data_IF_083226664748
#
_entry.id   IF_083226664748
#
_cell.length_a   1.000
_cell.length_b   1.000
_cell.length_c   1.000
_cell.angle_alpha   90.00
_cell.angle_beta   90.00
_cell.angle_gamma   90.00
#
_symmetry.space_group_name_H-M   'P 1'
#
loop_
_entity.id
_entity.type
_entity.pdbx_description
1 polymer ?
#
# COMPACT_ATOMS: atom_id res chain seq x y z
N UNK A 1 21.06 18.48 -13.95
CA UNK A 1 21.23 17.13 -14.03
C UNK A 1 20.01 16.03 -14.80
N UNK A 2 20.15 14.47 -14.32
CA UNK A 2 18.93 14.16 -14.19
C UNK A 2 17.80 14.23 -12.83
N UNK A 3 16.59 14.34 -13.55
CA UNK A 3 15.60 15.17 -11.91
C UNK A 3 15.48 13.92 -11.28
N UNK A 4 15.86 14.26 -9.61
CA UNK A 4 15.56 12.92 -9.06
C UNK A 4 14.34 13.14 -8.99
N UNK A 5 13.82 11.70 -8.22
CA UNK A 5 12.68 10.90 -8.32
C UNK A 5 11.83 11.26 -6.51
N UNK A 6 11.47 11.72 -5.66
CA UNK A 6 11.10 11.14 -4.29
C UNK A 6 9.82 10.44 -4.59
N UNK A 7 10.27 9.38 -3.52
CA UNK A 7 9.39 8.17 -3.31
C UNK A 7 9.20 7.78 -1.70
N UNK A 8 7.86 7.66 -1.65
CA UNK A 8 7.22 7.48 -0.18
C UNK A 8 6.33 6.26 -0.60
N UNK A 9 6.29 5.77 0.59
CA UNK A 9 5.76 3.85 0.58
C UNK A 9 5.13 4.19 1.82
N UNK A 10 3.31 3.55 1.48
CA UNK A 10 2.35 3.55 2.86
C UNK A 10 2.89 2.60 3.58
N UNK A 11 3.45 1.43 3.20
CA UNK A 11 3.76 1.14 4.56
C UNK A 11 4.08 1.23 5.77
N UNK A 12 5.09 3.02 5.92
CA UNK A 12 5.30 3.65 6.69
C UNK A 12 4.73 4.76 6.30
N UNK A 13 3.63 5.45 6.32
CA UNK A 13 3.60 6.80 6.54
C UNK A 13 4.26 7.72 7.34
N UNK A 14 5.29 7.50 8.04
CA UNK A 14 6.01 8.12 8.40
C UNK A 14 7.53 8.58 7.79
N UNK A 15 7.71 7.80 6.99
CA UNK A 15 8.84 7.86 6.28
C UNK A 15 8.69 9.08 5.00
N UNK A 16 9.66 9.93 5.25
CA UNK A 16 9.70 10.88 4.48
C UNK A 16 11.06 10.59 2.96
N UNK A 17 11.15 11.21 1.55
CA UNK A 17 11.90 11.09 0.81
C UNK A 17 12.78 12.31 0.68
N UNK A 18 13.82 12.66 0.62
CA UNK A 18 14.13 14.06 0.52
C UNK A 18 15.67 13.64 -0.81
N UNK A 19 15.87 14.37 -1.79
CA UNK A 19 16.91 14.50 -2.52
C UNK A 19 16.91 16.13 -3.08
N UNK A 20 18.30 15.76 -2.91
CA UNK A 20 19.29 17.17 -4.20
C UNK A 20 18.99 17.91 -5.13
N UNK A 21 18.10 18.61 -6.04
CA UNK A 21 17.46 19.16 -7.45
C UNK A 21 18.56 20.27 -7.27
N UNK A 22 19.50 20.71 -6.86
CA UNK A 22 20.64 21.67 -7.06
C UNK A 22 21.55 21.59 -7.45
N UNK A 23 21.75 19.81 -8.22
CA UNK A 23 22.57 19.78 -9.30
C UNK A 23 21.69 19.68 -11.14
N UNK A 24 20.68 20.25 -11.14
CA UNK A 24 20.03 20.39 -12.14
C UNK A 24 19.66 22.23 -12.27
N UNK A 25 20.25 22.69 -11.21
CA UNK A 25 20.62 24.30 -11.77
C UNK A 25 21.70 24.37 -11.67
N UNK A 26 22.41 25.11 -12.72
CA UNK A 26 23.82 25.87 -13.10
C UNK A 26 23.52 27.51 -12.37
N UNK A 27 24.61 28.10 -11.09
CA UNK A 27 24.14 29.62 -11.29
C UNK A 27 25.83 29.87 -11.62
N UNK A 28 25.67 31.20 -12.29
CA UNK A 28 26.64 32.16 -12.14
C UNK A 28 26.51 33.52 -11.83
N UNK A 29 27.62 34.50 -11.14
CA UNK A 29 26.84 35.71 -10.25
C UNK A 29 27.94 36.77 -11.54
N UNK A 30 28.40 36.26 -12.46
CA UNK A 30 29.07 37.61 -13.50
C UNK A 30 30.32 37.52 -12.67
N UNK A 31 30.74 39.56 -13.32
CA UNK A 31 31.68 40.17 -12.82
C UNK A 31 31.60 40.88 -11.55
N UNK A 32 30.69 40.58 -10.72
CA UNK A 32 30.25 41.61 -9.84
C UNK A 32 30.13 40.78 -7.99
N UNK A 33 31.06 39.84 -8.33
CA UNK A 33 31.40 38.90 -7.28
C UNK A 33 29.98 38.11 -6.80
N UNK A 34 30.54 37.44 -5.54
CA UNK A 34 29.39 36.35 -4.64
C UNK A 34 27.81 37.12 -4.69
N UNK A 35 27.17 36.34 -4.93
CA UNK A 35 25.35 37.15 -5.04
C UNK A 35 24.72 35.22 -4.04
N UNK A 36 23.41 35.58 -4.40
CA UNK A 36 22.51 34.36 -3.70
C UNK A 36 21.94 33.57 -4.40
N UNK A 37 21.85 32.37 -4.36
CA UNK A 37 21.14 31.32 -5.07
C UNK A 37 20.14 30.71 -4.20
N UNK A 38 18.99 30.69 -4.13
CA UNK A 38 17.41 30.47 -3.45
C UNK A 38 16.73 29.96 -4.12
N UNK A 39 15.95 28.89 -3.55
CA UNK A 39 15.14 27.81 -4.34
C UNK A 39 13.32 28.14 -3.61
N UNK A 40 12.30 28.07 -4.44
CA UNK A 40 11.28 27.81 -3.99
C UNK A 40 10.33 26.91 -4.84
N UNK A 41 8.95 26.29 -3.87
CA UNK A 41 7.91 25.42 -4.67
C UNK A 41 6.83 26.43 -5.28
N UNK A 42 6.30 26.40 -6.29
CA UNK A 42 5.07 26.79 -6.98
C UNK A 42 4.28 25.86 -7.19
N UNK A 43 2.98 25.94 -7.47
CA UNK A 43 2.22 24.90 -7.98
C UNK A 43 0.67 25.28 -8.26
N UNK A 44 0.35 24.73 -9.62
CA UNK A 44 -0.72 24.72 -9.95
C UNK A 44 -1.97 24.50 -8.98
N UNK A 45 -3.05 25.60 -8.01
CA UNK A 45 -3.55 25.49 -7.22
C UNK A 45 -4.56 24.55 -8.18
N UNK A 46 -5.11 23.30 -7.27
CA UNK A 46 -6.87 22.85 -7.39
C UNK A 46 -6.36 21.12 -7.82
N UNK A 47 -7.01 20.32 -8.41
CA UNK A 47 -7.03 18.84 -8.27
C UNK A 47 -5.33 18.36 -8.97
N UNK A 48 -5.36 17.54 -7.76
CA UNK A 48 -3.76 16.79 -7.82
C UNK A 48 -3.90 15.91 -8.73
N UNK A 49 -4.79 14.54 -9.01
CA UNK A 49 -5.25 14.00 -9.73
C UNK A 49 -5.37 12.81 -8.92
N UNK A 50 -5.23 12.77 -7.18
CA UNK A 50 -5.10 11.91 -6.18
C UNK A 50 -6.60 11.90 -5.70
N UNK A 51 -6.90 10.69 -5.09
CA UNK A 51 -8.00 10.50 -3.99
C UNK A 51 -7.45 10.11 -2.92
N UNK A 52 -7.78 10.43 -1.87
CA UNK A 52 -7.64 10.24 -0.50
C UNK A 52 -8.09 9.18 -0.21
N UNK A 53 -7.49 7.73 0.13
CA UNK A 53 -8.22 6.13 0.26
C UNK A 53 -9.36 6.07 1.58
N UNK A 54 -9.13 6.76 2.56
CA UNK A 54 -9.86 6.91 3.88
C UNK A 54 -10.69 7.47 3.62
N UNK A 55 -11.02 8.96 2.58
CA UNK A 55 -12.33 9.59 3.27
C UNK A 55 -13.16 9.40 1.27
N UNK A 56 -12.74 9.01 0.22
CA UNK A 56 -12.92 8.70 -1.07
C UNK A 56 -12.45 10.32 -1.52
N UNK A 57 -12.41 11.27 -1.03
CA UNK A 57 -12.24 12.90 -1.14
C UNK A 57 -11.27 13.07 -2.28
N UNK A 58 -11.13 13.69 -3.94
CA UNK A 58 -10.25 14.19 -4.26
C UNK A 58 -9.51 15.32 -3.58
N UNK A 59 -8.15 14.53 -3.56
CA UNK A 59 -6.96 15.82 -3.05
C UNK A 59 -6.72 17.06 -3.88
N UNK A 60 -6.78 18.41 -3.68
CA UNK A 60 -6.06 19.51 -4.30
C UNK A 60 -5.08 19.96 -3.97
N UNK A 61 -4.15 20.63 -4.44
CA UNK A 61 -3.00 21.19 -4.37
C UNK A 61 -3.18 22.69 -4.42
N UNK A 62 -2.61 22.97 -2.51
CA UNK A 62 -2.72 24.68 -2.51
C UNK A 62 -0.95 25.36 -1.95
N UNK A 63 -0.90 26.66 -1.87
CA UNK A 63 0.77 26.53 -1.60
C UNK A 63 0.41 27.29 -0.13
N UNK A 64 0.94 26.73 0.84
CA UNK A 64 0.99 27.22 2.38
C UNK A 64 2.28 27.76 2.83
N UNK A 65 2.62 29.35 2.62
CA UNK A 65 3.46 29.62 2.82
C UNK A 65 4.27 29.15 1.55
N UNK A 66 5.23 28.16 2.18
CA UNK A 66 6.48 28.13 1.12
C UNK A 66 6.33 26.81 0.91
N UNK A 67 5.27 25.82 1.68
CA UNK A 67 5.03 24.44 1.56
C UNK A 67 3.99 24.37 0.30
N UNK A 68 4.28 22.92 -0.32
CA UNK A 68 2.66 22.69 -0.94
C UNK A 68 2.46 21.77 -0.24
N UNK A 69 0.79 22.00 0.03
CA UNK A 69 0.12 21.45 0.45
C UNK A 69 -0.87 20.57 -0.30
N UNK A 70 -1.31 18.54 -0.52
CA UNK A 70 -2.33 18.18 -1.10
C UNK A 70 -3.42 17.76 0.43
N UNK A 71 -4.46 18.46 0.23
CA UNK A 71 -5.49 18.60 1.01
C UNK A 71 -6.82 17.93 0.50
N UNK A 72 -7.71 16.94 1.28
CA UNK A 72 -8.78 16.68 0.77
C UNK A 72 -9.79 17.91 -0.06
N UNK A 73 -10.52 17.62 -1.01
CA UNK A 73 -11.49 18.95 -1.37
C UNK A 73 -12.83 19.23 -0.32
N UNK A 74 -12.69 18.78 0.39
CA UNK A 74 -14.19 19.21 1.73
C UNK A 74 -13.91 19.03 2.99
N UNK A 75 -13.26 17.91 3.28
CA UNK A 75 -13.06 18.06 4.59
C UNK A 75 -11.42 18.53 5.25
N UNK A 76 -10.71 19.06 4.34
CA UNK A 76 -9.39 20.01 4.02
C UNK A 76 -8.19 19.19 5.16
N UNK A 77 -8.38 17.93 5.21
CA UNK A 77 -7.52 17.00 5.91
C UNK A 77 -6.26 16.60 4.98
N UNK A 78 -4.62 17.30 5.40
CA UNK A 78 -3.53 16.98 5.06
C UNK A 78 -3.18 15.94 4.26
N UNK A 79 -3.40 15.47 3.17
CA UNK A 79 -2.92 13.85 2.66
C UNK A 79 -1.46 14.51 2.36
N UNK A 80 -0.49 14.97 1.80
CA UNK A 80 1.02 15.20 1.71
C UNK A 80 1.04 16.80 1.53
N UNK A 81 2.43 16.94 1.82
CA UNK A 81 3.49 18.09 1.48
C UNK A 81 4.51 18.03 0.99
N UNK A 82 5.02 19.22 0.42
CA UNK A 82 6.33 19.00 -0.74
C UNK A 82 7.10 20.50 -0.26
N UNK A 83 8.09 20.26 0.39
CA UNK A 83 9.08 21.42 1.27
C UNK A 83 10.33 21.17 0.50
N UNK A 84 11.13 22.87 0.20
CA UNK A 84 12.35 22.18 0.02
C UNK A 84 13.11 23.44 0.70
N UNK A 85 14.32 23.38 1.16
CA UNK A 85 15.23 23.37 1.90
C UNK A 85 16.20 24.74 1.15
N UNK A 86 17.02 25.28 2.08
CA UNK A 86 17.81 26.70 1.53
C UNK A 86 18.95 25.93 0.33
N UNK A 87 18.92 24.58 0.40
CA UNK A 87 20.41 24.11 -0.31
C UNK A 87 19.73 23.23 -1.12
N UNK A 88 18.50 22.84 -1.61
CA UNK A 88 17.98 22.73 -3.04
C UNK A 88 17.68 21.27 -2.65
N UNK A 89 17.57 20.52 -1.46
CA UNK A 89 16.80 19.49 -0.73
C UNK A 89 15.23 19.39 -1.11
N UNK A 90 14.67 18.65 -1.95
CA UNK A 90 13.09 19.12 -1.76
C UNK A 90 12.86 17.69 -0.37
N UNK A 91 12.01 17.55 -0.20
CA UNK A 91 11.00 17.00 0.95
C UNK A 91 9.52 16.46 0.49
N UNK A 92 9.57 15.35 -0.15
CA UNK A 92 7.94 14.43 0.09
C UNK A 92 7.65 13.84 1.36
N UNK A 93 6.61 14.37 1.47
CA UNK A 93 5.99 13.43 3.10
C UNK A 93 4.79 13.52 2.72
N UNK A 94 4.05 12.12 2.89
CA UNK A 94 2.96 11.34 2.83
C UNK A 94 2.20 11.08 4.10
N UNK A 95 1.35 11.32 4.56
CA UNK A 95 0.44 11.72 5.75
C UNK A 95 -0.93 11.08 5.87
N UNK A 96 -1.41 10.35 4.68
CA UNK A 96 -2.69 9.67 4.37
C UNK A 96 -2.52 8.88 2.61
N UNK A 97 -3.18 7.56 2.94
CA UNK A 97 -2.70 6.65 1.54
C UNK A 97 -3.89 7.42 0.65
N UNK A 98 -3.17 7.56 -0.54
CA UNK A 98 -4.34 7.74 -1.47
C UNK A 98 -4.32 6.39 -2.23
N UNK A 99 -5.29 6.38 -3.51
CA UNK A 99 -5.80 5.70 -4.24
C UNK A 99 -5.14 4.72 -5.45
N UNK A 100 -4.60 3.92 -5.27
CA UNK A 100 -3.65 3.40 -6.76
C UNK A 100 -4.76 2.39 -7.80
N UNK A 101 -4.43 2.98 -9.05
CA UNK A 101 -5.58 2.38 -9.79
C UNK A 101 -5.09 0.67 -10.20
N UNK A 102 -4.18 -0.24 -9.99
CA UNK A 102 -4.01 -1.23 -10.47
C UNK A 102 -4.17 -2.08 -8.95
N UNK A 103 -5.19 -2.80 -9.14
CA UNK A 103 -5.61 -3.50 -8.17
C UNK A 103 -5.45 -5.05 -8.22
N UNK A 104 -4.62 -5.46 -9.10
CA UNK A 104 -3.48 -6.30 -9.00
C UNK A 104 -2.33 -6.64 -8.66
N UNK A 105 -1.93 -5.51 -8.29
CA UNK A 105 -0.33 -5.16 -8.18
C UNK A 105 -0.50 -4.35 -6.73
N UNK A 106 -0.28 -5.15 -5.80
CA UNK A 106 -0.11 -4.80 -4.14
C UNK A 106 0.50 -4.29 -3.74
N UNK A 107 1.76 -3.21 -4.82
CA UNK A 107 3.02 -2.24 -4.71
C UNK A 107 2.95 -1.31 -5.35
N UNK A 108 1.72 -1.16 -6.38
CA UNK A 108 1.94 -0.09 -7.39
C UNK A 108 2.45 1.64 -7.29
N UNK A 109 2.55 1.95 -8.12
CA UNK A 109 3.08 3.53 -7.82
C UNK A 109 1.80 4.51 -8.62
N UNK A 110 1.65 5.26 -7.93
CA UNK A 110 0.95 6.75 -8.46
C UNK A 110 1.27 7.81 -8.41
N UNK A 111 1.31 8.62 -9.01
CA UNK A 111 1.71 10.21 -9.08
C UNK A 111 1.11 11.39 -9.26
N UNK A 112 1.28 12.70 -9.50
CA UNK A 112 0.72 13.38 -9.93
C UNK A 112 -0.31 13.09 -11.21
N UNK A 113 -1.04 14.51 -11.59
CA UNK A 113 -1.77 13.88 -12.60
C UNK A 113 -1.07 14.77 -13.92
N UNK A 114 -0.37 15.98 -13.67
CA UNK A 114 0.92 16.31 -14.55
C UNK A 114 1.77 17.07 -13.68
N UNK A 115 2.87 17.27 -14.57
CA UNK A 115 4.37 17.22 -14.56
C UNK A 115 4.55 18.52 -13.56
N UNK A 116 3.88 19.64 -14.16
CA UNK A 116 3.63 21.09 -13.73
C UNK A 116 3.04 21.78 -13.20
N UNK A 117 2.01 20.38 -12.57
CA UNK A 117 1.40 20.75 -10.77
C UNK A 117 2.01 21.34 -10.05
N UNK A 118 3.39 20.73 -9.91
CA UNK A 118 4.34 21.46 -8.40
C UNK A 118 5.93 21.88 -9.58
N UNK A 119 5.91 22.94 -9.31
CA UNK A 119 7.48 23.44 -9.66
C UNK A 119 8.18 23.53 -8.83
N UNK A 120 10.05 23.70 -9.17
CA UNK A 120 10.85 24.16 -8.73
C UNK A 120 11.45 25.28 -8.97
N UNK A 121 11.39 26.59 -8.75
CA UNK A 121 12.07 27.66 -8.99
C UNK A 121 13.48 28.03 -8.26
N UNK A 122 14.58 27.80 -8.61
CA UNK A 122 15.96 29.00 -8.38
C UNK A 122 15.91 29.88 -9.20
N UNK A 123 16.29 30.97 -8.07
CA UNK A 123 16.90 32.32 -8.31
C UNK A 123 18.40 32.63 -8.28
N UNK A 124 19.19 32.88 -8.77
CA UNK A 124 20.22 33.74 -8.46
C UNK A 124 19.76 35.02 -8.73
N UNK A 125 21.06 35.83 -7.68
CA UNK A 125 20.71 37.35 -7.72
C UNK A 125 22.21 37.52 -7.38
N UNK A 126 22.94 38.15 -8.46
CA UNK A 126 24.48 39.02 -8.53
C UNK A 126 24.42 40.16 -6.97
N UNK A 127 25.84 40.51 -7.22
CA UNK A 127 26.54 41.39 -6.39
C UNK A 127 25.98 43.15 -6.37
N UNK A 128 25.30 43.53 -7.53
CA UNK A 128 24.75 44.60 -7.69
C UNK A 128 23.40 44.60 -8.06
N UNK A 129 23.03 43.08 -7.48
CA UNK A 129 21.11 43.27 -7.42
C UNK A 129 20.44 42.74 -8.77
N UNK A 130 21.09 41.61 -10.04
CA UNK A 130 20.36 41.70 -11.21
C UNK A 130 19.94 39.97 -10.46
N UNK A 131 18.80 39.72 -11.02
CA UNK A 131 18.58 38.17 -10.83
C UNK A 131 17.82 37.94 -11.74
N UNK A 132 18.42 36.37 -12.32
CA UNK A 132 17.73 35.43 -13.14
C UNK A 132 16.83 34.01 -12.29
N UNK A 133 16.36 33.57 -12.99
CA UNK A 133 15.27 32.02 -12.58
C UNK A 133 15.19 31.13 -13.60
N UNK A 134 15.08 30.28 -13.13
CA UNK A 134 15.10 28.90 -13.86
C UNK A 134 14.14 27.65 -13.20
N UNK A 135 13.05 27.21 -13.74
CA UNK A 135 12.14 26.35 -13.68
C UNK A 135 12.15 25.15 -13.64
N UNK A 136 12.00 23.91 -13.00
CA UNK A 136 11.86 22.59 -13.46
C UNK A 136 10.43 22.19 -12.71
N UNK A 137 9.70 21.64 -13.49
CA UNK A 137 8.64 20.90 -13.06
C UNK A 137 8.95 19.89 -12.63
N UNK A 138 8.18 19.16 -11.20
CA UNK A 138 8.50 18.26 -10.50
C UNK A 138 7.04 16.95 -10.17
N UNK A 139 6.31 17.77 -10.60
CA UNK A 139 4.84 16.87 -10.23
C UNK A 139 4.92 15.76 -10.67
N UNK A 140 5.79 15.21 -11.06
CA UNK A 140 5.29 13.20 -11.86
C UNK A 140 7.20 12.52 -11.14
N UNK A 141 7.30 13.24 -10.62
CA UNK A 141 9.11 13.17 -9.24
C UNK A 141 8.60 13.02 -8.33
N UNK A 142 6.89 13.21 -7.71
CA UNK A 142 6.72 12.93 -6.52
C UNK A 142 5.49 11.26 -6.69
N UNK A 143 6.13 10.49 -6.38
CA UNK A 143 5.71 9.20 -6.58
C UNK A 143 5.31 8.34 -5.01
N UNK A 144 3.95 8.16 -4.66
CA UNK A 144 3.71 7.52 -3.88
C UNK A 144 3.58 5.67 -3.83
N UNK A 145 4.29 4.91 -3.41
CA UNK A 145 4.25 3.44 -3.96
C UNK A 145 3.18 3.20 -2.60
N UNK A 146 1.99 2.22 -3.11
CA UNK A 146 0.89 1.61 -2.02
C UNK A 146 1.86 0.53 -1.01
N UNK A 147 0.70 0.44 -0.22
CA UNK A 147 1.07 -0.96 0.57
C UNK A 147 -0.51 -1.81 0.58
N UNK A 148 -0.06 -2.49 -0.06
CA UNK A 148 -0.91 -3.77 -0.12
C UNK A 148 -1.00 -4.45 0.84
N UNK A 149 -1.99 -6.06 0.78
CA UNK A 149 -2.02 -7.30 1.61
C UNK A 149 -1.81 -7.46 1.26
N UNK A 150 -1.03 -8.20 2.76
CA UNK A 150 -0.07 -9.19 3.08
C UNK A 150 -0.47 -10.06 3.95
N UNK A 151 0.11 -11.32 3.77
CA UNK A 151 -0.71 -12.65 4.77
C UNK A 151 0.70 -13.81 4.75
N UNK A 152 1.05 -13.89 6.18
CA UNK A 152 1.65 -14.83 6.36
C UNK A 152 1.32 -16.30 7.33
N UNK A 153 1.63 -17.53 7.45
CA UNK A 153 1.35 -18.46 8.31
C UNK A 153 2.17 -18.61 9.87
N UNK A 154 1.85 -18.92 10.66
CA UNK A 154 2.83 -18.78 12.06
C UNK A 154 2.19 -19.60 13.36
N UNK A 155 3.13 -19.87 13.93
CA UNK A 155 2.46 -20.60 14.55
C UNK A 155 2.37 -22.23 14.74
N UNK A 156 1.90 -22.93 15.98
CA UNK A 156 1.17 -24.72 16.43
C UNK A 156 0.27 -24.82 15.44
N UNK A 157 0.04 -25.61 14.72
CA UNK A 157 -1.38 -25.78 14.05
C UNK A 157 -1.85 -26.70 15.23
N UNK A 158 -2.97 -26.06 15.40
CA UNK A 158 -4.21 -27.12 16.06
C UNK A 158 -4.42 -28.50 15.72
N UNK A 159 -4.70 -29.48 16.89
CA UNK A 159 -4.98 -31.29 16.81
C UNK A 159 -6.32 -30.74 16.61
N UNK A 160 -6.70 -31.39 15.66
CA UNK A 160 -8.66 -31.73 16.07
C UNK A 160 -8.43 -33.23 16.14
N UNK A 161 -9.43 -33.34 17.66
CA UNK A 161 -8.99 -35.06 17.67
C UNK A 161 -10.94 -35.29 18.07
N UNK A 162 -11.26 -36.51 17.56
CA UNK A 162 -12.60 -36.93 17.99
C UNK A 162 -12.95 -38.21 18.46
N UNK A 163 -13.46 -38.90 18.89
CA UNK A 163 -13.74 -39.98 19.82
C UNK A 163 -14.42 -41.25 19.17
N UNK A 164 -14.63 -42.37 18.40
CA UNK A 164 -16.01 -43.61 18.16
C UNK A 164 -16.35 -43.65 19.23
N UNK A 165 -15.87 -43.57 20.93
CA UNK A 165 -16.88 -43.85 21.69
C UNK A 165 -18.31 -43.40 21.63
N UNK A 166 -18.13 -42.30 21.43
CA UNK A 166 -19.48 -41.40 21.68
C UNK A 166 -19.35 -40.63 19.84
N UNK A 167 -20.47 -40.87 18.88
CA UNK A 167 -20.28 -40.78 17.60
C UNK A 167 -21.31 -39.08 17.93
N UNK A 168 -20.88 -38.33 16.45
CA UNK A 168 -21.58 -36.87 16.56
C UNK A 168 -21.10 -35.76 17.74
N UNK A 169 -20.01 -35.84 18.07
CA UNK A 169 -19.64 -35.19 19.45
C UNK A 169 -18.39 -34.28 18.12
N UNK A 170 -18.45 -33.18 17.64
CA UNK A 170 -17.56 -32.70 17.17
C UNK A 170 -16.62 -32.10 17.88
N UNK A 171 -14.68 -31.93 17.34
CA UNK A 171 -13.67 -31.03 18.08
C UNK A 171 -13.86 -29.89 17.48
N UNK A 172 -13.62 -28.81 17.61
CA UNK A 172 -13.81 -27.45 17.29
C UNK A 172 -12.21 -26.51 17.78
N UNK A 173 -11.27 -26.21 16.91
CA UNK A 173 -10.32 -25.33 16.84
C UNK A 173 -10.23 -23.73 15.96
N UNK A 174 -9.83 -23.22 16.67
CA UNK A 174 -9.57 -22.04 15.85
C UNK A 174 -7.58 -21.78 15.50
N UNK A 175 -7.97 -22.12 14.27
CA UNK A 175 -6.74 -21.55 13.32
C UNK A 175 -6.18 -20.67 12.62
N UNK A 176 -7.44 -19.31 13.36
CA UNK A 176 -7.30 -17.81 12.65
C UNK A 176 -6.03 -17.72 13.27
N UNK A 177 -5.36 -17.66 14.35
CA UNK A 177 -4.00 -17.28 15.05
C UNK A 177 -2.91 -18.18 13.74
N UNK A 178 -3.27 -18.94 13.19
CA UNK A 178 -2.20 -19.09 12.81
C UNK A 178 -2.01 -17.84 11.44
N UNK A 179 -2.88 -17.63 10.93
CA UNK A 179 -2.99 -16.75 9.34
C UNK A 179 -2.40 -15.06 10.15
N UNK A 180 -1.06 -14.84 9.83
CA UNK A 180 -1.09 -13.27 10.28
C UNK A 180 -1.43 -12.54 8.81
N UNK A 181 -2.08 -11.52 9.09
CA UNK A 181 -2.52 -10.86 7.92
C UNK A 181 -2.81 -9.24 8.24
N UNK A 182 -1.74 -8.40 7.14
CA UNK A 182 -2.07 -7.18 6.91
C UNK A 182 -2.92 -6.30 5.81
N UNK A 183 -3.75 -5.40 5.94
CA UNK A 183 -4.46 -5.17 4.74
C UNK A 183 -3.74 -3.61 4.50
N UNK A 184 -2.54 -3.42 4.50
CA UNK A 184 -1.71 -2.07 4.16
C UNK A 184 -2.37 -0.78 4.96
N UNK A 185 -2.35 0.29 4.42
CA UNK A 185 -2.56 1.23 4.60
C UNK A 185 -3.67 2.27 3.78
N UNK A 186 -4.65 1.47 3.52
CA UNK A 186 -5.96 1.42 2.81
C UNK A 186 -6.96 1.40 3.58
N UNK A 187 -6.44 0.55 4.57
CA UNK A 187 -7.69 0.26 6.39
C UNK A 187 -8.01 -1.00 5.88
N UNK A 188 -9.40 -1.48 7.01
CA UNK A 188 -9.68 -2.94 6.60
C UNK A 188 -10.39 -3.87 5.69
N UNK A 189 -9.09 -4.49 5.35
CA UNK A 189 -9.93 -5.26 3.85
C UNK A 189 -10.85 -6.43 4.36
N UNK A 190 -10.97 -7.73 3.80
CA UNK A 190 -11.48 -8.78 4.15
C UNK A 190 -10.68 -10.30 3.85
N UNK A 191 -10.80 -11.00 5.90
CA UNK A 191 -9.89 -12.19 5.81
C UNK A 191 -11.06 -13.39 5.57
N UNK A 192 -10.70 -14.40 4.91
CA UNK A 192 -11.86 -15.22 4.31
C UNK A 192 -10.71 -17.03 4.25
N UNK A 193 -11.50 -17.63 5.39
CA UNK A 193 -11.11 -19.11 5.19
C UNK A 193 -11.46 -19.77 4.21
N UNK A 194 -10.93 -21.42 3.96
CA UNK A 194 -11.43 -21.88 3.14
C UNK A 194 -10.79 -23.69 3.31
N UNK A 195 -11.51 -24.63 3.27
CA UNK A 195 -11.01 -25.78 3.43
C UNK A 195 -10.58 -26.61 1.48
N UNK A 196 -9.22 -26.70 1.36
CA UNK A 196 -8.81 -27.78 0.45
C UNK A 196 -8.32 -28.90 1.02
N UNK A 197 -8.83 -30.34 -0.52
CA UNK A 197 -8.41 -32.01 -0.06
C UNK A 197 -8.13 -32.17 -1.37
N UNK A 198 -7.07 -32.59 -1.46
CA UNK A 198 -6.51 -33.63 -2.54
C UNK A 198 -8.07 -34.77 -2.63
N UNK A 199 -8.51 -34.36 -3.86
CA UNK A 199 -9.98 -35.74 -3.92
C UNK A 199 -9.02 -37.31 -4.03
N UNK A 200 -9.75 -38.29 -3.12
CA UNK A 200 -8.54 -39.42 -2.93
C UNK A 200 -9.18 -40.13 -1.81
N UNK A 201 -8.30 -41.17 -2.12
CA UNK A 201 -7.99 -42.11 -0.80
C UNK A 201 -7.35 -41.22 0.98
N UNK A 202 -8.18 -41.29 1.65
CA UNK A 202 -8.19 -40.80 2.81
C UNK A 202 -7.05 -41.64 3.76
N UNK A 203 -6.35 -43.28 3.96
CA UNK A 203 -5.77 -43.99 4.19
C UNK A 203 -6.59 -44.16 5.24
N UNK A 204 -7.79 -43.83 5.92
CA UNK A 204 -8.72 -44.53 6.51
C UNK A 204 -9.82 -45.34 5.92
N UNK A 205 -10.10 -46.56 6.98
CA UNK A 205 -10.89 -47.49 6.81
C UNK A 205 -12.25 -47.59 7.78
N UNK A 206 -13.39 -47.22 7.34
CA UNK A 206 -14.85 -47.36 7.89
C UNK A 206 -14.74 -48.90 8.55
N UNK A 207 -14.48 -48.75 10.14
CA UNK A 207 -14.56 -50.26 10.81
C UNK A 207 -16.21 -51.19 10.56
N UNK A 208 -17.14 -50.17 10.11
CA UNK A 208 -18.98 -51.12 10.01
C UNK A 208 -18.39 -51.65 8.73
N UNK A 209 -18.25 -51.36 7.82
CA UNK A 209 -18.30 -51.98 6.32
C UNK A 209 -17.32 -52.61 5.95
N UNK A 210 -15.99 -52.12 6.37
CA UNK A 210 -14.62 -52.52 5.82
C UNK A 210 -14.05 -51.51 4.77
N UNK A 211 -14.78 -51.00 4.26
CA UNK A 211 -14.43 -49.70 2.71
C UNK A 211 -13.30 -49.49 3.16
N UNK A 212 -12.67 -48.35 2.32
CA UNK A 212 -11.67 -47.16 2.55
C UNK A 212 -12.87 -46.36 2.50
N UNK A 213 -11.97 -45.12 2.85
CA UNK A 213 -12.65 -43.37 3.13
C UNK A 213 -11.91 -43.10 2.41
N UNK A 214 -12.85 -42.61 1.00
CA UNK A 214 -12.44 -41.22 0.15
C UNK A 214 -12.53 -39.95 0.46
N UNK A 215 -11.64 -38.89 0.58
CA UNK A 215 -11.81 -37.21 0.70
C UNK A 215 -12.66 -36.75 -0.71
N UNK A 216 -13.56 -35.76 -0.42
CA UNK A 216 -13.96 -35.01 -1.29
C UNK A 216 -14.08 -33.64 -0.86
N UNK A 217 -14.33 -32.52 -1.60
CA UNK A 217 -14.64 -31.21 -0.78
C UNK A 217 -16.31 -31.19 -1.75
N UNK A 218 -17.18 -30.82 -0.67
CA UNK A 218 -18.49 -30.39 -1.35
C UNK A 218 -19.12 -29.21 -0.73
N UNK A 219 -19.07 -28.31 -1.55
CA UNK A 219 -18.93 -26.94 -1.68
C UNK A 219 -18.08 -26.27 -0.49
N UNK A 220 -17.96 -25.84 0.75
CA UNK A 220 -17.08 -25.60 1.52
C UNK A 220 -17.01 -26.35 2.27
N UNK A 221 -17.41 -27.99 2.38
CA UNK A 221 -17.27 -28.87 3.24
C UNK A 221 -16.24 -30.20 3.11
N UNK A 222 -15.60 -30.57 3.39
CA UNK A 222 -14.72 -31.66 3.06
C UNK A 222 -15.74 -32.74 4.11
N UNK A 223 -15.67 -33.65 3.13
CA UNK A 223 -16.74 -34.49 3.69
C UNK A 223 -15.04 -36.26 3.03
N UNK A 224 -15.36 -37.35 4.51
CA UNK A 224 -14.46 -38.52 4.54
C UNK A 224 -16.08 -39.32 3.68
N UNK A 225 -16.03 -39.93 2.72
CA UNK A 225 -16.99 -41.24 2.41
C UNK A 225 -16.53 -42.44 2.18
N UNK A 226 -17.26 -43.49 2.36
CA UNK A 226 -16.87 -45.33 2.23
C UNK A 226 -17.01 -45.00 0.22
N UNK A 227 -15.84 -45.82 0.00
CA UNK A 227 -15.42 -45.62 -1.48
C UNK A 227 -16.39 -46.28 -2.26
N UNK A 228 -17.14 -47.53 -1.84
CA UNK A 228 -17.89 -48.34 -2.71
C UNK A 228 -19.97 -47.44 -2.67
N UNK A 229 -20.14 -47.53 -1.21
CA UNK A 229 -21.48 -47.27 -0.97
C UNK A 229 -21.48 -45.84 -0.51
N UNK A 230 -20.23 -45.33 -0.55
CA UNK A 230 -20.89 -43.75 -0.55
C UNK A 230 -21.00 -43.24 0.75
N UNK A 231 -21.13 -43.53 1.97
CA UNK A 231 -21.75 -43.65 3.18
C UNK A 231 -20.87 -42.41 3.76
N UNK A 232 -21.28 -41.13 4.22
CA UNK A 232 -20.48 -40.45 5.24
C UNK A 232 -20.26 -40.98 6.27
N UNK A 233 -18.92 -40.65 6.64
CA UNK A 233 -18.17 -40.89 7.85
C UNK A 233 -18.32 -40.17 8.51
N UNK A 234 -16.91 -38.61 7.80
CA UNK A 234 -17.14 -37.84 8.93
C UNK A 234 -16.94 -36.13 8.05
N UNK A 235 -16.92 -34.99 8.16
CA UNK A 235 -17.12 -33.75 7.74
C UNK A 235 -16.12 -32.79 8.60
N UNK A 236 -15.29 -32.15 8.01
CA UNK A 236 -14.63 -30.76 8.05
C UNK A 236 -15.06 -29.34 7.17
N UNK A 237 -15.65 -28.18 7.92
CA UNK A 237 -16.10 -27.56 8.05
C UNK A 237 -15.16 -26.29 8.71
N UNK A 238 -15.52 -25.05 8.22
CA UNK A 238 -15.01 -23.59 8.57
C UNK A 238 -16.50 -23.00 9.23
N UNK A 239 -16.24 -23.00 10.65
CA UNK A 239 -17.47 -22.32 11.56
C UNK A 239 -17.53 -20.53 10.60
N UNK A 240 -19.05 -20.20 10.39
CA UNK A 240 -19.52 -19.16 9.95
C UNK A 240 -19.21 -18.11 11.13
#
# INVERSE_FOLDING_TARGET
GEEPTLTVDETVLAINDTKSFAANFTSAFGADGAGTLTYALGVVAGASGLTDTASGEAVNLSLNGAVVEGRTATSNALVFTVSVAANGDVTLDQLRAVVHPDTTDPDDATSLTSDNLVTLTATTTDGDGDSVQATLNIGQNLVFEDDGPSISTTGEEPTLTVDETVLAINDTKSFAANFNSAFGADGAGTLTYALGVVAGASGLTDTASGEAVNLSLNGAVVEGRTATSNALVFTVSVAA
#
